data_IF_575626550331
#
_entry.id   IF_575626550331
#
_cell.length_a   1.000
_cell.length_b   1.000
_cell.length_c   1.000
_cell.angle_alpha   90.00
_cell.angle_beta   90.00
_cell.angle_gamma   90.00
#
_symmetry.space_group_name_H-M   'P 1'
#
loop_
_entity.id
_entity.type
_entity.pdbx_description
1 polymer ?
#
# COMPACT_ATOMS: atom_id res chain seq x y z
N UNK A 1 6.15 -12.17 -17.51
CA UNK A 1 5.40 -10.90 -16.65
C UNK A 1 5.98 -9.46 -17.29
N UNK A 2 5.98 -8.63 -18.25
CA UNK A 2 6.81 -7.44 -18.58
C UNK A 2 6.78 -6.53 -17.26
N UNK A 3 7.70 -6.01 -16.79
CA UNK A 3 8.07 -5.05 -15.45
C UNK A 3 7.90 -3.78 -16.27
N UNK A 4 6.51 -3.89 -16.09
CA UNK A 4 6.07 -2.14 -16.45
C UNK A 4 6.56 -1.31 -15.08
N UNK A 5 7.02 -0.12 -16.20
CA UNK A 5 7.08 1.04 -15.13
C UNK A 5 6.48 1.06 -13.83
N UNK A 6 6.63 1.53 -12.68
CA UNK A 6 5.55 1.82 -11.76
C UNK A 6 4.24 2.48 -12.03
N UNK A 7 3.82 3.80 -12.62
CA UNK A 7 3.42 4.74 -12.87
C UNK A 7 2.51 4.14 -14.28
N UNK A 8 3.25 3.18 -15.48
CA UNK A 8 2.37 2.46 -16.16
C UNK A 8 1.49 1.27 -15.81
N UNK A 9 2.54 0.46 -14.43
CA UNK A 9 1.24 -0.07 -13.93
C UNK A 9 0.40 0.55 -13.10
N UNK A 10 0.66 1.62 -12.18
CA UNK A 10 -0.42 2.27 -11.26
C UNK A 10 -1.80 2.69 -12.45
N UNK A 11 -1.33 3.26 -13.64
CA UNK A 11 -2.09 4.10 -14.46
C UNK A 11 -3.06 2.64 -15.01
N UNK A 12 -2.73 1.82 -15.47
CA UNK A 12 -3.08 0.37 -15.68
C UNK A 12 -4.13 -0.31 -14.59
N UNK A 13 -3.77 -0.38 -13.28
CA UNK A 13 -4.18 -1.00 -12.01
C UNK A 13 -5.62 0.29 -11.93
N UNK A 14 -4.81 1.64 -11.60
CA UNK A 14 -6.53 2.45 -11.49
C UNK A 14 -7.17 2.28 -12.62
N UNK A 15 -6.92 2.11 -13.45
CA UNK A 15 -7.88 2.38 -14.99
C UNK A 15 -8.84 1.19 -14.81
N UNK A 16 -8.91 0.40 -14.04
CA UNK A 16 -9.52 -1.46 -14.09
C UNK A 16 -10.84 -1.35 -13.01
N UNK A 17 -11.07 -0.03 -12.30
CA UNK A 17 -11.46 -0.15 -10.86
C UNK A 17 -12.26 1.44 -11.44
N UNK A 18 -13.28 1.72 -11.10
CA UNK A 18 -14.09 2.98 -10.70
C UNK A 18 -14.38 3.68 -9.34
N UNK A 19 -14.77 4.76 -9.18
CA UNK A 19 -15.77 5.36 -7.59
C UNK A 19 -14.85 5.47 -6.59
N UNK A 20 -15.35 4.72 -5.86
CA UNK A 20 -14.52 5.02 -4.35
C UNK A 20 -13.38 3.33 -4.76
N UNK A 21 -13.81 2.61 -5.08
CA UNK A 21 -13.02 1.16 -5.00
C UNK A 21 -11.58 2.08 -5.68
N UNK A 22 -12.01 3.00 -7.02
CA UNK A 22 -10.87 3.35 -7.08
C UNK A 22 -10.04 4.53 -6.46
N UNK A 23 -10.32 5.27 -5.64
CA UNK A 23 -9.80 5.84 -4.62
C UNK A 23 -9.05 5.26 -3.68
N UNK A 24 -9.75 4.02 -2.98
CA UNK A 24 -9.39 3.22 -1.97
C UNK A 24 -8.11 2.75 -2.64
N UNK A 25 -7.92 1.89 -3.78
CA UNK A 25 -6.47 1.88 -4.47
C UNK A 25 -5.08 2.54 -4.22
N UNK A 26 -6.00 3.59 -4.83
CA UNK A 26 -4.52 4.89 -4.78
C UNK A 26 -4.00 5.16 -3.65
N UNK A 27 -5.28 5.49 -2.46
CA UNK A 27 -5.06 5.70 -1.21
C UNK A 27 -3.67 4.04 -0.84
N UNK A 28 -4.30 2.92 -0.96
CA UNK A 28 -3.14 2.04 -0.56
C UNK A 28 -2.23 1.76 -1.09
N UNK A 29 -2.01 2.61 -2.96
CA UNK A 29 -0.95 1.95 -3.33
C UNK A 29 0.10 3.44 -2.85
N UNK A 30 -0.29 4.65 -2.75
CA UNK A 30 0.70 5.35 -1.91
C UNK A 30 0.75 5.63 -0.45
N UNK A 31 -0.02 4.41 0.27
CA UNK A 31 0.51 4.05 1.71
C UNK A 31 1.82 3.10 1.60
N UNK A 32 1.71 2.08 0.58
CA UNK A 32 2.49 1.16 0.56
C UNK A 32 4.37 2.02 0.03
N UNK A 33 3.74 2.58 -0.76
CA UNK A 33 5.01 3.18 -1.45
C UNK A 33 5.58 4.12 -0.43
N UNK A 34 4.96 4.59 0.86
CA UNK A 34 5.43 6.01 1.57
C UNK A 34 5.83 4.75 2.73
N UNK A 35 5.32 3.70 3.26
CA UNK A 35 6.06 3.14 3.94
C UNK A 35 7.23 2.31 3.76
N UNK A 36 7.77 1.89 2.08
CA UNK A 36 9.00 1.90 1.81
C UNK A 36 9.71 2.58 2.04
N UNK A 37 9.55 3.83 1.56
CA UNK A 37 10.50 4.84 1.37
C UNK A 37 10.78 5.29 2.78
N UNK A 38 9.74 5.23 3.86
CA UNK A 38 10.09 5.09 5.28
C UNK A 38 11.14 4.19 6.29
N UNK A 39 10.77 2.82 5.45
CA UNK A 39 12.05 2.28 5.85
C UNK A 39 13.35 1.61 4.88
N UNK A 40 13.06 2.54 4.02
CA UNK A 40 14.31 2.70 3.45
C UNK A 40 15.16 4.20 4.29
N UNK A 41 14.33 4.89 4.51
CA UNK A 41 15.30 6.24 4.89
C UNK A 41 15.94 5.36 6.56
N UNK A 42 15.06 4.87 7.38
CA UNK A 42 15.82 4.18 8.60
C UNK A 42 16.79 3.30 8.54
N UNK A 43 16.88 2.31 6.84
CA UNK A 43 17.88 1.79 6.55
C UNK A 43 19.27 2.52 6.15
N UNK A 44 18.90 3.38 5.89
CA UNK A 44 19.92 4.61 5.84
C UNK A 44 20.12 5.45 6.87
N UNK A 45 19.61 6.03 7.82
CA UNK A 45 19.68 6.91 8.36
C UNK A 45 20.43 6.52 10.21
N UNK A 46 19.46 5.21 9.87
CA UNK A 46 19.55 4.61 11.36
C UNK A 46 20.25 3.11 11.66
N UNK A 47 20.56 2.71 10.25
CA UNK A 47 21.24 1.32 10.27
C UNK A 47 20.48 0.31 10.58
N UNK A 48 19.03 0.45 10.65
CA UNK A 48 18.41 -0.47 10.78
C UNK A 48 18.63 -1.83 9.66
N UNK A 49 18.31 -2.63 9.66
CA UNK A 49 18.22 -4.22 8.49
C UNK A 49 17.34 -3.89 8.04
N UNK A 50 16.88 -4.22 6.50
CA UNK A 50 15.95 -4.53 6.06
C UNK A 50 15.12 -5.46 6.74
N UNK A 51 13.82 -4.93 6.78
CA UNK A 51 12.64 -6.26 7.30
C UNK A 51 11.49 -6.00 6.79
N UNK A 52 11.27 -7.02 5.63
CA UNK A 52 9.44 -6.91 4.96
C UNK A 52 8.94 -7.14 5.81
N UNK A 53 9.07 -8.40 6.51
CA UNK A 53 7.61 -8.55 7.28
C UNK A 53 7.27 -7.43 8.45
N UNK A 54 8.48 -6.91 8.77
CA UNK A 54 8.07 -5.78 9.67
C UNK A 54 7.18 -4.82 8.81
N UNK A 55 7.63 -4.11 7.89
CA UNK A 55 6.77 -3.06 6.65
C UNK A 55 5.68 -3.81 6.72
N UNK A 56 5.05 -5.00 5.60
CA UNK A 56 4.09 -5.54 6.32
C UNK A 56 3.53 -5.32 6.98
N UNK A 57 3.71 -5.82 8.20
CA UNK A 57 2.78 -5.46 9.03
C UNK A 57 1.91 -4.37 9.65
N UNK A 58 2.89 -3.54 9.34
CA UNK A 58 2.94 -1.54 10.36
C UNK A 58 2.18 -1.75 8.48
N UNK A 59 2.31 -1.95 7.40
CA UNK A 59 0.77 -1.43 6.55
C UNK A 59 -0.57 -2.14 6.91
N UNK A 60 -0.36 -3.24 7.10
CA UNK A 60 -1.65 -4.10 7.67
C UNK A 60 -2.57 -3.48 8.87
N UNK A 61 -1.55 -2.63 9.84
CA UNK A 61 -2.35 -2.20 11.02
C UNK A 61 -2.96 -1.16 10.13
N UNK A 62 -1.53 -0.30 9.85
CA UNK A 62 -2.32 1.14 9.23
C UNK A 62 -3.47 0.89 8.40
N UNK A 63 -3.99 0.19 7.47
CA UNK A 63 -5.22 0.32 6.61
C UNK A 63 -6.17 -0.71 7.31
N UNK A 64 -6.43 -1.40 8.57
CA UNK A 64 -7.48 -2.21 9.54
C UNK A 64 -7.64 -0.58 10.35
N UNK A 65 -6.75 0.10 10.81
CA UNK A 65 -7.15 1.59 11.62
C UNK A 65 -7.70 2.57 10.65
N UNK A 66 -7.32 2.69 9.51
CA UNK A 66 -8.16 3.41 8.38
C UNK A 66 -9.58 2.75 8.22
N UNK A 67 -10.02 1.81 8.28
CA UNK A 67 -10.87 1.10 8.00
C UNK A 67 -11.96 1.04 9.06
N UNK A 68 -11.80 1.31 10.31
CA UNK A 68 -12.39 1.33 11.84
C UNK A 68 -12.60 2.96 11.20
N UNK A 69 -11.61 3.72 10.72
CA UNK A 69 -11.89 5.20 11.04
C UNK A 69 -12.86 5.76 10.33
N UNK A 70 -13.53 4.56 9.10
CA UNK A 70 -13.98 4.92 8.29
C UNK A 70 -14.26 5.51 6.93
N UNK A 71 -13.24 4.97 6.32
CA UNK A 71 -12.11 5.08 5.35
C UNK A 71 -12.52 4.46 4.14
N UNK A 72 -14.13 4.41 3.58
CA UNK A 72 -14.62 3.66 3.32
C UNK A 72 -14.26 2.83 1.99
N UNK A 73 -13.37 3.37 0.91
CA UNK A 73 -12.50 2.86 -0.05
C UNK A 73 -11.61 2.15 0.21
N UNK A 74 -10.84 2.34 1.47
CA UNK A 74 -9.82 1.24 2.04
C UNK A 74 -10.47 0.26 2.87
N UNK A 75 -11.98 0.26 3.61
CA UNK A 75 -12.83 -0.92 3.82
C UNK A 75 -12.96 -1.84 2.89
N UNK A 76 -13.68 -1.24 1.57
CA UNK A 76 -13.73 -2.33 0.52
C UNK A 76 -12.26 -3.06 0.07
N UNK A 77 -11.29 -2.62 0.49
CA UNK A 77 -10.18 -3.41 -0.26
C UNK A 77 -9.23 -4.41 1.25
N UNK A 78 -10.02 -3.64 2.10
CA UNK A 78 -9.01 -4.29 3.92
C UNK A 78 -9.43 -5.31 3.82
N UNK A 79 -10.02 -6.43 3.37
CA UNK A 79 -10.99 -7.32 3.70
C UNK A 79 -10.33 -8.44 3.22
N UNK A 80 -8.93 -8.41 2.12
CA UNK A 80 -8.36 -8.97 1.47
C UNK A 80 -7.04 -9.02 2.04
N UNK A 81 -6.42 -10.13 2.91
CA UNK A 81 -5.09 -10.36 3.24
C UNK A 81 -4.28 -10.22 2.01
N UNK A 82 -3.44 -9.31 1.67
CA UNK A 82 -2.06 -9.37 0.74
C UNK A 82 -1.17 -10.26 1.06
N UNK A 83 -1.98 -11.74 0.91
CA UNK A 83 -0.93 -13.03 0.65
C UNK A 83 -1.37 -13.97 0.13
N UNK A 84 -1.10 -14.11 -1.13
CA UNK A 84 -1.37 -15.10 -2.17
C UNK A 84 0.05 -15.20 -2.66
#
# INVERSE_FOLDING_TARGET
MEDLPFDEWWAKASGRVDGQVRKGLNSIIILEAWFIWKHRNHYVFDGILPNLPSVTAAINEDLQQWSLAGARGVSHLALVPLVA
#
